data_IF_799863000580
#
_entry.id   IF_799863000580
#
_cell.length_a   1.000
_cell.length_b   1.000
_cell.length_c   1.000
_cell.angle_alpha   90.00
_cell.angle_beta   90.00
_cell.angle_gamma   90.00
#
_symmetry.space_group_name_H-M   'P 1'
#
loop_
_entity.id
_entity.type
_entity.pdbx_description
1 polymer ?
#
# COMPACT_ATOMS: atom_id res chain seq x y z
N UNK A 1 37.09 4.68 -14.67
CA UNK A 1 35.99 4.68 -13.38
C UNK A 1 34.97 3.55 -14.13
N UNK A 2 35.36 2.76 -13.73
CA UNK A 2 34.39 1.15 -13.89
C UNK A 2 33.11 1.13 -13.37
N UNK A 3 31.91 1.14 -14.00
CA UNK A 3 30.76 0.63 -13.77
C UNK A 3 30.30 -0.76 -13.10
N UNK A 4 30.11 -1.07 -12.34
CA UNK A 4 30.17 -2.30 -11.68
C UNK A 4 28.51 -2.75 -11.54
N UNK A 5 27.96 -3.33 -12.78
CA UNK A 5 26.89 -3.71 -13.00
C UNK A 5 26.52 -4.88 -12.10
N UNK A 6 25.99 -4.65 -10.70
CA UNK A 6 25.55 -5.82 -9.86
C UNK A 6 24.60 -6.35 -10.10
N UNK A 7 24.34 -7.06 -11.56
CA UNK A 7 23.40 -8.06 -11.86
C UNK A 7 22.77 -9.34 -10.56
N UNK A 8 21.99 -8.63 -9.70
CA UNK A 8 21.68 -9.55 -8.75
C UNK A 8 21.08 -10.66 -9.33
N UNK A 9 21.90 -11.84 -8.92
CA UNK A 9 21.55 -13.39 -9.85
C UNK A 9 20.61 -13.77 -8.49
N UNK A 10 19.59 -13.16 -8.30
CA UNK A 10 18.10 -14.00 -7.49
C UNK A 10 17.41 -14.06 -8.78
N UNK A 11 16.78 -15.38 -8.91
CA UNK A 11 15.62 -16.29 -9.24
C UNK A 11 14.46 -14.96 -9.63
N UNK A 12 14.10 -14.37 -11.13
CA UNK A 12 13.23 -13.42 -10.81
C UNK A 12 11.86 -14.74 -10.54
N UNK A 13 11.01 -13.87 -9.70
CA UNK A 13 9.90 -14.89 -9.44
C UNK A 13 9.13 -14.75 -10.68
N UNK A 14 8.18 -16.02 -10.93
CA UNK A 14 6.88 -16.01 -12.18
C UNK A 14 6.43 -14.77 -12.13
N UNK A 15 5.99 -14.07 -12.82
CA UNK A 15 4.53 -13.41 -12.92
C UNK A 15 3.26 -13.97 -12.88
N UNK A 16 2.38 -13.53 -12.06
CA UNK A 16 1.54 -13.71 -11.64
C UNK A 16 0.53 -12.93 -12.02
N UNK A 17 -0.10 -13.14 -13.51
CA UNK A 17 -1.19 -12.05 -13.77
C UNK A 17 -2.67 -13.19 -14.02
N UNK A 18 -3.72 -12.58 -14.06
CA UNK A 18 -4.91 -13.31 -14.66
C UNK A 18 -5.10 -13.57 -16.06
N UNK A 19 -5.90 -14.18 -16.19
CA UNK A 19 -6.37 -14.44 -17.70
C UNK A 19 -6.53 -13.15 -17.94
N UNK A 20 -6.80 -11.79 -17.76
CA UNK A 20 -7.65 -10.51 -18.06
C UNK A 20 -6.13 -9.31 -18.30
N UNK A 21 -4.72 -10.03 -17.94
CA UNK A 21 -3.63 -8.97 -17.80
C UNK A 21 -3.37 -8.43 -16.64
N UNK A 22 -4.33 -8.83 -16.05
CA UNK A 22 -4.41 -7.78 -14.46
C UNK A 22 -3.76 -8.82 -13.36
N UNK A 23 -3.11 -8.24 -11.77
CA UNK A 23 -2.29 -8.33 -11.01
C UNK A 23 -3.34 -7.83 -10.26
N UNK A 24 -3.72 -8.93 -9.37
CA UNK A 24 -4.66 -8.79 -8.12
C UNK A 24 -3.81 -8.69 -6.65
N UNK A 25 -3.76 -7.86 -6.07
CA UNK A 25 -3.07 -7.89 -4.14
C UNK A 25 -3.99 -7.31 -3.65
N UNK A 26 -3.53 -7.74 -2.34
CA UNK A 26 -4.75 -6.83 -1.05
C UNK A 26 -3.55 -6.60 0.14
N UNK A 27 -4.11 -5.16 0.11
CA UNK A 27 -3.06 -4.67 1.04
C UNK A 27 -4.29 -4.38 2.93
N UNK A 28 -3.31 -3.79 3.46
CA UNK A 28 -3.78 -3.97 5.09
C UNK A 28 -3.29 -3.33 5.74
N UNK A 29 -4.25 -1.95 6.53
CA UNK A 29 -3.21 -0.96 7.33
C UNK A 29 -4.40 -0.50 8.60
N UNK A 30 -4.11 -0.81 9.75
CA UNK A 30 -4.73 -1.04 10.79
C UNK A 30 -6.64 -2.01 10.80
N UNK A 31 -7.49 -1.51 10.36
CA UNK A 31 -8.84 -1.85 10.09
C UNK A 31 -9.08 -1.87 8.61
N UNK A 32 -8.89 -1.56 7.85
CA UNK A 32 -8.61 -1.14 6.47
C UNK A 32 -8.42 -2.20 5.56
N UNK A 33 -8.87 -2.60 5.12
CA UNK A 33 -8.69 -3.93 3.78
C UNK A 33 -8.37 -3.31 2.49
N UNK A 34 -8.11 -3.31 1.61
CA UNK A 34 -7.96 -2.90 0.07
C UNK A 34 -7.79 -4.28 -0.66
N UNK A 35 -8.79 -4.30 -1.77
CA UNK A 35 -8.30 -5.27 -2.33
C UNK A 35 -7.89 -4.49 -4.17
N UNK A 36 -7.01 -4.58 -5.03
CA UNK A 36 -6.78 -4.07 -5.39
C UNK A 36 -6.53 -4.80 -6.85
N UNK A 37 -6.64 -4.37 -7.99
CA UNK A 37 -6.60 -4.97 -9.51
C UNK A 37 -6.04 -3.57 -10.10
N UNK A 38 -4.52 -4.46 -10.60
CA UNK A 38 -3.62 -3.37 -11.76
C UNK A 38 -3.91 -4.06 -12.76
N UNK A 39 -4.00 -3.20 -13.96
CA UNK A 39 -3.88 -3.73 -15.74
C UNK A 39 -2.89 -2.34 -16.43
N UNK A 40 -2.40 -2.80 -16.95
CA UNK A 40 -1.86 -1.61 -18.08
C UNK A 40 -2.81 -0.36 -18.68
N UNK A 41 -1.92 0.43 -18.60
CA UNK A 41 -3.42 1.61 -19.14
C UNK A 41 -2.62 2.85 -18.79
N UNK A 42 -3.93 4.01 -19.04
CA UNK A 42 -3.82 5.14 -18.76
C UNK A 42 -3.52 6.08 -17.51
N UNK A 43 -3.08 5.01 -16.61
CA UNK A 43 -2.95 5.68 -15.04
C UNK A 43 -4.08 6.33 -14.07
N UNK A 44 -4.89 6.14 -14.47
CA UNK A 44 -6.49 6.26 -13.89
C UNK A 44 -6.56 5.14 -12.62
N UNK A 45 -6.89 6.13 -11.14
CA UNK A 45 -7.22 5.44 -10.61
C UNK A 45 -8.72 5.34 -9.86
N UNK A 46 -9.30 4.47 -9.99
CA UNK A 46 -10.72 3.97 -9.39
C UNK A 46 -10.73 3.71 -8.08
N UNK A 47 -11.40 4.64 -7.01
CA UNK A 47 -11.36 3.55 -5.88
C UNK A 47 -13.33 3.90 -5.52
N UNK A 48 -13.80 2.49 -4.84
CA UNK A 48 -14.70 2.29 -4.78
C UNK A 48 -15.85 2.95 -5.87
N UNK A 49 -15.55 2.20 -7.43
CA UNK A 49 -16.13 3.45 -8.01
C UNK A 49 -16.19 4.60 -8.14
N UNK A 50 -15.49 5.57 -7.47
CA UNK A 50 -14.92 7.02 -7.50
C UNK A 50 -14.19 6.88 -7.84
N UNK A 51 -13.56 8.32 -8.51
CA UNK A 51 -12.35 8.74 -8.97
C UNK A 51 -11.38 8.99 -7.53
N UNK A 52 -10.42 8.79 -7.78
CA UNK A 52 -9.20 9.09 -6.29
C UNK A 52 -9.44 10.45 -6.07
N UNK A 53 -9.41 11.41 -6.35
CA UNK A 53 -9.58 12.78 -6.63
C UNK A 53 -10.66 12.97 -5.47
N UNK A 54 -11.72 12.57 -5.48
CA UNK A 54 -13.20 12.63 -5.11
C UNK A 54 -13.34 12.04 -4.06
N UNK A 55 -12.59 10.82 -4.03
CA UNK A 55 -12.82 9.51 -2.42
C UNK A 55 -11.72 9.97 -1.42
N UNK A 56 -10.61 10.67 -2.05
CA UNK A 56 -9.65 11.20 -1.20
C UNK A 56 -9.68 12.84 -1.15
N UNK A 57 -10.17 13.75 -0.56
CA UNK A 57 -10.31 15.32 -0.67
C UNK A 57 -9.16 15.25 -0.34
N UNK A 58 -8.49 14.85 0.51
CA UNK A 58 -7.06 15.57 1.07
C UNK A 58 -5.50 15.18 -0.07
N UNK A 59 -4.91 16.20 -0.44
CA UNK A 59 -3.60 15.97 -1.58
C UNK A 59 -2.69 15.59 -0.58
N UNK A 60 -2.33 14.82 0.63
CA UNK A 60 -1.74 14.17 1.07
C UNK A 60 -1.94 12.74 1.66
N UNK A 61 -3.15 12.37 1.15
CA UNK A 61 -3.45 11.13 1.09
C UNK A 61 -3.25 10.44 -0.52
N UNK A 62 -3.49 11.45 -1.53
CA UNK A 62 -2.94 10.89 -3.14
C UNK A 62 -1.74 10.87 -3.21
N UNK A 63 -0.86 11.45 -2.84
CA UNK A 63 0.55 11.49 -2.91
C UNK A 63 1.04 10.50 -1.81
N UNK A 64 0.31 9.56 -0.96
CA UNK A 64 0.51 8.36 -0.47
C UNK A 64 0.38 7.42 -1.45
N UNK A 65 -0.44 7.73 -2.32
CA UNK A 65 -0.95 6.20 -2.95
C UNK A 65 0.10 6.50 -4.57
N UNK A 66 0.86 7.63 -4.48
CA UNK A 66 1.34 7.64 -6.01
C UNK A 66 2.39 7.50 -6.01
N UNK A 67 3.10 7.80 -4.48
CA UNK A 67 4.82 7.14 -4.02
C UNK A 67 4.94 5.52 -4.53
N UNK A 68 4.48 4.94 -5.00
CA UNK A 68 4.49 3.39 -5.39
C UNK A 68 4.51 3.08 -6.44
N UNK A 69 4.46 4.44 -7.72
CA UNK A 69 4.59 4.67 -8.89
C UNK A 69 5.85 5.34 -8.94
N UNK A 70 6.20 6.34 -8.47
CA UNK A 70 7.33 7.23 -8.10
C UNK A 70 8.55 6.65 -8.34
N UNK A 71 8.40 5.69 -7.17
CA UNK A 71 9.93 5.06 -7.00
C UNK A 71 9.73 3.75 -7.97
N UNK A 72 9.10 3.49 -8.54
CA UNK A 72 8.98 2.22 -9.65
C UNK A 72 9.33 3.11 -10.95
N UNK A 73 9.30 4.49 -11.50
CA UNK A 73 8.93 5.08 -12.37
C UNK A 73 8.46 4.98 -13.52
N UNK A 74 7.16 4.18 -13.03
CA UNK A 74 6.27 4.20 -13.71
C UNK A 74 4.64 5.02 -13.68
N UNK A 75 4.96 5.79 -13.36
CA UNK A 75 4.18 6.73 -13.55
C UNK A 75 3.42 7.00 -14.95
N UNK A 76 2.21 6.59 -14.81
CA UNK A 76 1.07 6.94 -16.00
C UNK A 76 0.59 5.65 -16.68
N UNK A 77 1.10 4.53 -16.09
CA UNK A 77 1.54 3.42 -17.19
C UNK A 77 0.43 2.47 -16.65
N UNK A 78 -0.17 2.26 -15.51
CA UNK A 78 -1.05 1.59 -14.94
C UNK A 78 -2.30 2.23 -14.54
N UNK A 79 -3.28 1.36 -14.85
CA UNK A 79 -4.63 1.97 -14.18
C UNK A 79 -4.59 0.83 -12.94
N UNK A 80 -5.52 1.68 -12.11
CA UNK A 80 -5.30 1.01 -10.62
C UNK A 80 -6.66 1.14 -10.26
N UNK A 81 -7.76 -0.35 -10.08
CA UNK A 81 -8.94 -0.34 -9.80
C UNK A 81 -9.00 -1.17 -7.81
N UNK A 82 -9.48 -0.18 -7.26
CA UNK A 82 -9.45 -0.11 -5.88
C UNK A 82 -10.55 -0.18 -4.91
N UNK A 83 -10.78 -2.10 -4.44
CA UNK A 83 -12.03 -1.88 -3.73
C UNK A 83 -11.72 -1.59 -2.31
N UNK A 84 -12.36 -0.73 -1.66
CA UNK A 84 -11.75 -0.95 0.29
C UNK A 84 -12.77 -0.73 1.15
N UNK A 85 -12.61 -1.76 2.21
CA UNK A 85 -13.74 -1.90 3.28
C UNK A 85 -12.78 -1.31 4.99
N UNK A 86 -13.66 -1.02 5.58
CA UNK A 86 -13.12 -0.30 6.71
C UNK A 86 -12.03 0.44 7.33
N UNK A 87 -12.03 1.18 8.37
CA UNK A 87 -10.86 1.98 9.17
C UNK A 87 -11.83 3.26 8.57
N UNK A 88 -10.94 4.46 8.34
CA UNK A 88 -11.04 5.82 7.94
C UNK A 88 -10.17 6.14 6.71
N UNK A 89 -10.18 6.81 5.92
CA UNK A 89 -9.34 7.18 4.41
C UNK A 89 -8.00 7.59 4.97
N UNK A 90 -7.16 7.67 5.73
CA UNK A 90 -6.14 7.78 6.24
C UNK A 90 -5.19 5.74 5.89
N UNK A 91 -6.18 5.26 7.14
CA UNK A 91 -6.07 3.64 6.81
C UNK A 91 -6.03 3.07 5.58
N UNK A 92 -7.06 4.06 5.08
CA UNK A 92 -7.51 3.14 3.44
C UNK A 92 -6.29 3.24 2.55
N UNK A 93 -6.13 4.94 2.53
CA UNK A 93 -4.90 5.31 1.71
C UNK A 93 -3.61 4.75 1.78
N UNK A 94 -3.17 3.95 2.92
CA UNK A 94 -2.33 3.25 3.25
C UNK A 94 -2.15 1.30 2.92
N UNK A 95 -3.71 1.25 3.01
CA UNK A 95 -4.34 -0.23 2.41
C UNK A 95 -3.70 -0.36 0.80
N UNK A 96 -4.41 1.09 0.41
CA UNK A 96 -4.16 0.85 -0.88
C UNK A 96 -3.02 1.06 -1.90
N UNK A 97 -2.10 1.62 -1.06
CA UNK A 97 -0.42 2.44 -1.33
C UNK A 97 0.21 0.85 -1.14
N UNK A 98 -0.12 -0.03 -0.07
CA UNK A 98 0.23 -1.50 0.16
C UNK A 98 -0.29 -2.76 -1.19
N UNK A 99 -1.13 -2.31 -1.11
CA UNK A 99 -2.14 -3.08 -1.98
C UNK A 99 -1.20 -3.05 -3.94
N UNK A 100 -0.84 -1.76 -4.14
CA UNK A 100 -0.24 -1.27 -5.55
C UNK A 100 0.90 -1.83 -5.07
N UNK A 101 1.40 -1.89 -4.61
CA UNK A 101 2.99 -2.15 -3.95
C UNK A 101 3.23 -3.72 -4.19
N UNK A 102 2.24 -4.69 -3.74
CA UNK A 102 2.32 -6.13 -3.95
C UNK A 102 1.63 -6.31 -5.42
N UNK A 103 0.98 -5.60 -6.23
CA UNK A 103 0.56 -5.74 -7.62
C UNK A 103 1.72 -5.60 -8.13
N UNK A 104 2.15 -4.35 -8.19
CA UNK A 104 3.59 -4.09 -9.17
C UNK A 104 4.44 -5.15 -8.71
N UNK A 105 4.71 -5.80 -7.75
CA UNK A 105 6.02 -6.87 -7.53
C UNK A 105 5.47 -8.03 -8.23
N UNK A 106 4.22 -8.35 -8.53
CA UNK A 106 3.98 -9.59 -8.85
C UNK A 106 3.32 -9.55 -10.33
N UNK A 107 3.10 -8.08 -11.03
CA UNK A 107 3.20 -7.84 -12.43
C UNK A 107 4.70 -7.82 -13.47
N UNK A 108 5.55 -7.01 -12.33
CA UNK A 108 6.85 -6.88 -12.55
C UNK A 108 7.52 -7.63 -11.55
N UNK A 109 8.29 -8.90 -11.54
CA UNK A 109 9.33 -8.99 -10.69
C UNK A 109 10.66 -8.90 -10.17
N UNK A 110 10.97 -8.22 -11.40
CA UNK A 110 12.34 -7.38 -11.47
C UNK A 110 12.21 -5.95 -10.41
N UNK A 111 10.66 -5.44 -10.52
CA UNK A 111 10.52 -3.90 -9.41
C UNK A 111 10.76 -4.61 -8.01
N UNK A 112 10.85 -6.02 -7.64
CA UNK A 112 10.48 -6.21 -6.25
C UNK A 112 11.55 -5.67 -5.31
N UNK A 113 12.43 -5.42 -6.19
CA UNK A 113 14.29 -5.27 -5.51
C UNK A 113 13.95 -3.55 -5.01
N UNK A 114 13.64 -3.28 -5.41
CA UNK A 114 13.06 -1.33 -5.36
C UNK A 114 12.32 -1.16 -4.58
N UNK A 115 11.19 -1.63 -4.72
CA UNK A 115 9.81 -1.15 -3.72
C UNK A 115 10.13 -2.05 -2.97
N UNK A 116 11.02 -3.24 -2.21
CA UNK A 116 11.25 -3.53 -0.86
C UNK A 116 12.50 -2.91 -0.32
N UNK A 117 13.59 -2.32 -1.03
CA UNK A 117 14.38 -1.09 -0.43
C UNK A 117 13.91 -0.19 0.00
N UNK A 118 12.50 0.63 -0.78
CA UNK A 118 11.41 1.13 -0.05
C UNK A 118 10.71 1.00 1.07
N UNK A 119 10.83 0.09 1.32
CA UNK A 119 10.01 -0.26 2.40
C UNK A 119 8.49 -0.23 2.16
N UNK A 120 7.86 -0.27 0.94
CA UNK A 120 6.35 -0.42 0.78
C UNK A 120 6.41 -1.99 -0.01
N UNK A 121 6.78 -3.25 0.56
CA UNK A 121 6.24 -4.31 0.61
C UNK A 121 6.27 -5.04 2.03
N UNK A 122 6.51 -3.85 3.15
CA UNK A 122 6.04 -4.48 4.35
C UNK A 122 5.09 -3.93 4.90
N UNK A 123 3.80 -5.07 5.23
CA UNK A 123 2.49 -4.11 6.38
C UNK A 123 2.78 -3.37 7.28
N UNK A 124 2.41 -2.49 7.77
CA UNK A 124 2.32 -1.51 9.01
C UNK A 124 1.46 -2.25 10.09
N UNK A 125 1.96 -3.08 10.29
CA UNK A 125 1.27 -3.88 11.88
C UNK A 125 1.16 -2.88 13.06
N UNK A 126 1.00 -1.43 12.85
CA UNK A 126 0.75 -0.93 13.85
C UNK A 126 -0.89 -1.15 14.27
N UNK A 127 -1.85 -1.68 15.09
CA UNK A 127 -3.59 -1.58 15.61
C UNK A 127 -3.24 -1.27 16.59
N UNK A 128 -4.64 -0.40 17.42
CA UNK A 128 -4.95 0.13 18.11
C UNK A 128 -4.87 -1.17 19.27
N UNK A 129 -4.15 -0.15 20.09
CA UNK A 129 -3.99 -1.07 21.55
C UNK A 129 -5.39 -0.98 22.43
N UNK A 130 -5.99 -2.31 22.77
CA UNK A 130 -6.95 -2.31 23.48
C UNK A 130 -7.14 -1.36 24.90
N UNK A 131 -8.48 -1.52 25.32
CA UNK A 131 -8.29 -0.33 26.36
C UNK A 131 -8.04 -1.91 27.55
N UNK A 132 -6.97 -1.42 28.60
CA UNK A 132 -6.77 -2.22 29.74
C UNK A 132 -7.50 -2.01 30.69
N UNK A 133 -8.47 -2.89 31.52
CA UNK A 133 -9.07 -2.51 32.79
C UNK A 133 -8.63 -1.86 33.78
N UNK A 134 -9.03 -1.09 34.55
CA UNK A 134 -7.91 -0.06 35.66
C UNK A 134 -7.61 1.09 34.72
N UNK A 135 -7.72 1.64 33.67
CA UNK A 135 -7.34 2.89 32.72
C UNK A 135 -8.27 3.36 32.34
N UNK A 136 -8.26 4.70 32.04
CA UNK A 136 -8.62 5.46 30.90
C UNK A 136 -8.77 5.42 29.67
N UNK A 137 -7.75 4.73 28.93
CA UNK A 137 -7.45 4.25 28.06
C UNK A 137 -6.27 3.08 27.91
N UNK A 138 -5.79 3.17 26.58
CA UNK A 138 -5.04 1.82 26.57
C UNK A 138 -3.37 1.88 27.31
N UNK A 139 -3.19 3.12 27.09
CA UNK A 139 -2.26 3.51 28.28
C UNK A 139 -2.23 4.28 30.15
N UNK A 140 -3.30 5.11 29.72
CA UNK A 140 -3.29 6.40 30.51
C UNK A 140 -4.02 5.84 31.79
N UNK A 141 -3.32 5.89 32.50
CA UNK A 141 -3.40 5.70 34.14
C UNK A 141 -4.95 6.45 34.71
N UNK A 142 -5.17 6.75 35.23
CA UNK A 142 -6.20 7.92 36.44
C UNK A 142 -4.61 8.43 37.24
N UNK A 143 -5.07 9.77 37.77
CA UNK A 143 -3.83 10.43 38.59
C UNK A 143 -3.71 9.01 40.02
N UNK A 144 -2.45 9.27 40.56
CA UNK A 144 -2.46 8.32 41.55
C UNK A 144 -2.15 8.89 43.08
N UNK A 145 -2.84 8.71 44.37
CA UNK A 145 -2.13 9.68 45.40
C UNK A 145 -1.89 8.47 45.50
N UNK A 146 -0.74 8.70 46.68
CA UNK A 146 0.02 7.81 47.60
C UNK A 146 -0.45 7.93 49.06
N UNK A 147 -1.25 8.45 49.60
CA UNK A 147 -1.50 9.63 50.73
C UNK A 147 -2.53 8.50 51.12
#
# INVERSE_FOLDING_TARGET
>A
MAEVTHASNVPLREQEVDSLGRAYATGRRKDAVARVWLKPGTGKVTVNGRDQEVYFARPTLRLVINQPFQISEREGQYDVIATVKGGGLSGQAGAVKHGISQALSKFEPALRSTVKAAGFLTRDSRVVERKKYGRAKARRSFQFSKR
#
